data_IF_335521330062
#
_entry.id   IF_335521330062
#
_cell.length_a   1.000
_cell.length_b   1.000
_cell.length_c   1.000
_cell.angle_alpha   90.00
_cell.angle_beta   90.00
_cell.angle_gamma   90.00
#
_symmetry.space_group_name_H-M   'P 1'
#
loop_
_entity.id
_entity.type
_entity.pdbx_description
1 polymer ?
#
# COMPACT_ATOMS: atom_id res chain seq x y z
N UNK A 1 28.68 -25.51 -5.10
CA UNK A 1 28.16 -24.68 -4.49
C UNK A 1 27.52 -23.54 -5.93
N UNK A 2 25.89 -23.72 -6.43
CA UNK A 2 26.04 -22.77 -7.00
C UNK A 2 26.01 -21.34 -6.69
N UNK A 3 26.61 -21.38 -7.99
CA UNK A 3 27.26 -19.36 -8.42
C UNK A 3 26.07 -18.87 -8.27
N UNK A 4 25.78 -18.28 -6.95
CA UNK A 4 24.31 -17.20 -7.21
C UNK A 4 24.83 -15.55 -7.79
N UNK A 5 23.62 -16.10 -8.31
CA UNK A 5 23.98 -14.22 -9.39
C UNK A 5 24.48 -13.36 -8.81
N UNK A 6 25.40 -12.33 -8.55
CA UNK A 6 25.71 -11.21 -8.02
C UNK A 6 24.95 -10.14 -8.01
N UNK A 7 24.61 -9.99 -9.52
CA UNK A 7 22.85 -9.21 -9.72
C UNK A 7 21.81 -8.77 -8.91
N UNK A 8 21.51 -9.93 -8.03
CA UNK A 8 20.61 -9.97 -7.40
C UNK A 8 20.29 -9.64 -5.96
N UNK A 9 19.31 -8.77 -5.25
CA UNK A 9 19.11 -8.84 -4.19
C UNK A 9 18.09 -10.02 -3.71
N UNK A 10 18.30 -10.98 -2.79
CA UNK A 10 16.91 -11.87 -2.28
C UNK A 10 16.30 -10.70 -1.41
N UNK A 11 14.88 -10.69 -1.53
CA UNK A 11 14.52 -10.01 -0.21
C UNK A 11 13.03 -11.26 0.59
N UNK A 12 13.35 -11.36 1.87
CA UNK A 12 13.04 -12.53 2.65
C UNK A 12 11.60 -11.75 3.28
N UNK A 13 10.09 -12.67 2.87
CA UNK A 13 9.04 -11.66 3.82
C UNK A 13 8.72 -13.04 4.16
N UNK A 14 9.09 -13.14 5.91
CA UNK A 14 8.47 -14.11 6.61
C UNK A 14 7.36 -13.70 7.41
N UNK A 15 5.97 -14.30 6.85
CA UNK A 15 4.66 -13.92 7.37
C UNK A 15 4.58 -14.26 8.89
N UNK A 16 5.19 -15.26 9.45
CA UNK A 16 5.75 -15.31 10.85
C UNK A 16 5.59 -13.98 11.85
N UNK A 17 5.81 -12.92 10.99
CA UNK A 17 5.82 -12.09 12.50
C UNK A 17 5.92 -10.37 11.29
N UNK A 18 5.39 -10.76 10.30
CA UNK A 18 5.35 -9.48 9.58
C UNK A 18 3.82 -9.54 8.74
N UNK A 19 3.23 -8.56 9.00
CA UNK A 19 2.02 -8.29 9.01
C UNK A 19 1.58 -8.33 6.89
N UNK A 20 0.38 -9.23 6.86
CA UNK A 20 -0.41 -9.32 5.35
C UNK A 20 -1.36 -8.34 4.82
N UNK A 21 -0.59 -7.11 5.12
CA UNK A 21 -1.10 -5.80 4.78
C UNK A 21 -0.64 -5.45 3.66
N UNK A 22 -0.94 -4.10 3.39
CA UNK A 22 -0.55 -2.80 2.23
C UNK A 22 0.61 -2.55 2.65
N UNK A 23 1.10 -2.21 3.88
CA UNK A 23 2.22 -1.69 4.78
C UNK A 23 3.59 -2.64 4.55
N UNK A 24 3.42 -3.82 3.72
CA UNK A 24 4.36 -4.59 2.72
C UNK A 24 4.82 -3.61 1.78
N UNK A 25 4.15 -2.76 0.89
CA UNK A 25 4.80 -1.82 0.32
C UNK A 25 5.81 -1.05 0.71
N UNK A 26 5.92 -0.25 2.07
CA UNK A 26 7.21 -0.01 2.40
C UNK A 26 7.91 -0.85 2.81
N UNK A 27 8.11 -2.18 3.34
CA UNK A 27 9.29 -3.25 3.64
C UNK A 27 9.77 -3.13 1.67
N UNK A 28 8.70 -3.48 0.71
CA UNK A 28 9.58 -3.98 -0.61
C UNK A 28 10.14 -2.78 -0.90
N UNK A 29 9.48 -1.33 -0.86
CA UNK A 29 10.66 0.01 -0.86
C UNK A 29 11.49 0.24 -0.66
N UNK A 30 11.57 -0.14 0.11
CA UNK A 30 12.49 -0.20 1.22
C UNK A 30 13.72 -1.35 0.66
N UNK A 31 13.20 -2.45 0.44
CA UNK A 31 14.07 -3.77 0.45
C UNK A 31 14.47 -3.29 -1.20
N UNK A 32 13.67 -2.61 -2.34
CA UNK A 32 14.66 -2.42 -3.29
C UNK A 32 15.18 -0.57 -3.32
N UNK A 33 15.31 -0.29 -2.49
CA UNK A 33 16.10 0.95 -2.03
C UNK A 33 17.59 0.09 -1.69
N UNK A 34 17.58 -0.75 -0.80
CA UNK A 34 19.09 -1.50 -0.72
C UNK A 34 19.46 -2.50 -1.83
N UNK A 35 18.49 -2.63 -2.55
CA UNK A 35 19.27 -2.99 -3.96
C UNK A 35 19.94 -2.49 -4.91
N UNK A 36 19.34 -0.92 -5.01
CA UNK A 36 20.09 0.41 -5.39
C UNK A 36 21.28 0.23 -4.86
N UNK A 37 21.42 0.91 -4.03
CA UNK A 37 22.22 0.83 -2.73
C UNK A 37 23.56 -0.06 -2.50
N UNK A 38 23.05 -1.40 -3.32
CA UNK A 38 24.30 -2.62 -3.14
C UNK A 38 24.49 -2.77 -4.30
N UNK A 39 24.05 -2.09 -5.74
CA UNK A 39 24.46 -2.20 -7.20
C UNK A 39 23.50 -3.47 -7.74
N UNK A 40 22.60 -3.58 -7.36
CA UNK A 40 21.99 -5.43 -7.68
C UNK A 40 21.01 -4.38 -8.84
N UNK A 41 20.87 -5.15 -9.77
CA UNK A 41 19.96 -5.20 -10.76
C UNK A 41 18.57 -5.12 -10.54
N UNK A 42 18.25 -6.38 -10.25
CA UNK A 42 17.19 -7.08 -9.76
C UNK A 42 16.98 -7.60 -8.23
N UNK A 43 15.54 -7.57 -8.01
CA UNK A 43 15.44 -7.90 -7.09
C UNK A 43 14.52 -9.06 -7.10
N UNK A 44 14.61 -10.44 -6.15
CA UNK A 44 13.97 -11.77 -5.82
C UNK A 44 13.06 -11.29 -4.99
N UNK A 45 11.52 -11.77 -4.64
CA UNK A 45 11.33 -11.76 -3.76
C UNK A 45 10.58 -13.28 -3.14
N UNK A 46 10.75 -13.48 -1.85
CA UNK A 46 10.71 -14.33 -0.85
C UNK A 46 9.86 -14.45 0.04
N UNK A 47 8.57 -14.69 -0.18
CA UNK A 47 7.07 -14.49 0.56
C UNK A 47 7.49 -16.19 1.16
N UNK A 48 7.37 -16.27 2.59
CA UNK A 48 7.66 -17.64 3.38
C UNK A 48 6.05 -17.75 4.06
N UNK A 49 5.48 -18.76 3.80
CA UNK A 49 3.82 -18.72 4.17
C UNK A 49 4.54 -19.59 5.66
N UNK A 50 3.50 -19.43 6.43
CA UNK A 50 3.35 -19.71 7.28
C UNK A 50 2.06 -20.42 7.70
N UNK A 51 2.19 -21.90 8.19
CA UNK A 51 0.94 -22.35 8.61
C UNK A 51 0.40 -22.47 10.18
N UNK A 52 1.45 -21.71 10.72
CA UNK A 52 1.56 -21.85 12.26
C UNK A 52 1.39 -20.58 12.25
N UNK A 53 0.42 -19.86 12.88
CA UNK A 53 0.17 -18.29 13.27
C UNK A 53 0.17 -17.99 14.99
N UNK A 54 -0.02 -19.29 15.56
CA UNK A 54 -0.23 -19.52 17.21
C UNK A 54 1.31 -18.14 18.00
N UNK A 55 2.39 -18.03 17.62
CA UNK A 55 3.30 -17.71 18.17
C UNK A 55 4.04 -16.15 17.87
N UNK A 56 3.05 -15.83 16.78
CA UNK A 56 2.88 -14.26 16.11
C UNK A 56 2.22 -13.42 17.13
N UNK A 57 3.00 -12.45 17.69
CA UNK A 57 2.49 -11.16 18.49
C UNK A 57 1.49 -10.03 18.10
N UNK A 58 0.51 -10.90 17.51
CA UNK A 58 -0.75 -9.91 16.23
C UNK A 58 -1.81 -11.17 16.64
N UNK A 59 -2.30 -11.81 17.62
CA UNK A 59 -3.37 -12.15 18.08
C UNK A 59 -4.58 -11.89 17.86
N UNK A 60 -4.34 -10.23 18.24
CA UNK A 60 -5.71 -9.03 17.74
C UNK A 60 -5.87 -9.23 16.00
N UNK A 61 -4.74 -9.16 15.59
CA UNK A 61 -4.59 -9.27 14.13
C UNK A 61 -4.99 -10.20 13.65
N UNK A 62 -4.95 -11.20 13.79
CA UNK A 62 -5.49 -12.65 13.50
C UNK A 62 -6.84 -12.70 14.10
N UNK A 63 -7.13 -12.86 14.65
CA UNK A 63 -8.67 -12.64 15.01
C UNK A 63 -9.61 -12.06 14.15
N UNK A 64 -8.84 -10.58 14.43
CA UNK A 64 -9.58 -9.60 13.22
C UNK A 64 -9.61 -9.81 11.70
N UNK A 65 -9.02 -10.35 11.37
CA UNK A 65 -8.62 -10.78 9.86
C UNK A 65 -9.15 -12.44 9.30
N UNK A 66 -9.06 -13.17 10.54
CA UNK A 66 -9.33 -14.32 9.72
C UNK A 66 -8.55 -15.74 9.28
N UNK A 67 -8.08 -16.64 9.43
CA UNK A 67 -6.75 -17.29 9.42
C UNK A 67 -6.79 -17.51 7.85
N UNK A 68 -8.42 -18.05 6.79
CA UNK A 68 -8.31 -18.13 5.71
C UNK A 68 -8.52 -17.00 4.73
N UNK A 69 -8.17 -15.67 5.41
CA UNK A 69 -8.14 -14.28 4.95
C UNK A 69 -6.55 -14.83 4.00
N UNK A 70 -5.87 -15.04 4.92
CA UNK A 70 -4.01 -15.13 4.88
C UNK A 70 -3.59 -15.35 3.56
N UNK A 71 -3.73 -16.53 3.18
CA UNK A 71 -3.73 -17.32 2.43
C UNK A 71 -3.67 -16.40 1.19
N UNK A 72 -5.24 -16.05 0.93
CA UNK A 72 -5.86 -15.09 -0.42
C UNK A 72 -5.04 -13.76 -0.01
N UNK A 73 -4.64 -12.92 1.13
CA UNK A 73 -4.42 -11.76 0.56
C UNK A 73 -2.28 -12.34 0.37
N UNK A 74 -1.92 -13.10 0.62
CA UNK A 74 -0.79 -13.70 0.09
C UNK A 74 -0.96 -13.51 -1.74
N UNK A 75 -1.68 -13.96 -2.10
CA UNK A 75 -1.80 -14.45 -3.44
C UNK A 75 -2.38 -13.32 -4.05
N UNK A 76 -3.18 -12.22 -3.86
CA UNK A 76 -4.58 -11.61 -4.13
C UNK A 76 -3.96 -10.06 -3.35
N UNK A 77 -2.89 -9.94 -2.73
CA UNK A 77 -2.54 -8.92 -2.01
C UNK A 77 -0.99 -8.50 -2.32
N UNK A 78 0.25 -9.77 -1.63
CA UNK A 78 1.24 -9.13 -1.88
C UNK A 78 2.09 -9.45 -2.79
N UNK A 79 1.34 -10.61 -3.85
CA UNK A 79 1.86 -11.26 -5.11
C UNK A 79 2.02 -9.71 -5.90
N UNK A 80 0.37 -9.55 -5.90
CA UNK A 80 0.42 -8.45 -7.42
C UNK A 80 0.69 -7.16 -6.39
N UNK A 81 1.21 -6.65 -5.56
CA UNK A 81 2.50 -5.51 -5.03
C UNK A 81 3.52 -5.75 -5.17
N UNK A 82 4.25 -7.15 -5.76
CA UNK A 82 5.34 -7.26 -6.17
C UNK A 82 5.73 -6.85 -7.20
N UNK A 83 4.86 -7.14 -8.06
CA UNK A 83 4.35 -6.99 -9.60
C UNK A 83 4.36 -5.58 -10.27
N UNK A 84 3.66 -4.61 -8.58
CA UNK A 84 4.11 -2.94 -9.55
C UNK A 84 5.42 -3.08 -9.13
N UNK A 85 6.77 -3.73 -8.90
CA UNK A 85 8.01 -2.78 -9.27
C UNK A 85 8.35 -3.44 -10.46
N UNK A 86 9.34 -2.78 -11.37
CA UNK A 86 9.95 -2.77 -12.56
C UNK A 86 11.06 -3.63 -12.18
N UNK A 87 12.36 -3.28 -11.18
CA UNK A 87 12.97 -4.14 -10.59
C UNK A 87 13.00 -5.65 -10.07
N UNK A 88 11.67 -6.48 -10.02
CA UNK A 88 11.38 -7.53 -9.45
C UNK A 88 11.27 -8.42 -10.43
N UNK A 89 12.22 -9.79 -10.02
CA UNK A 89 12.56 -10.93 -10.98
C UNK A 89 11.71 -11.58 -11.05
N UNK A 90 11.70 -12.35 -10.00
CA UNK A 90 11.00 -13.68 -9.25
C UNK A 90 10.25 -13.03 -8.17
N UNK A 91 9.14 -13.99 -7.58
CA UNK A 91 8.66 -14.28 -6.75
C UNK A 91 8.21 -15.39 -6.35
N UNK A 92 8.78 -15.59 -5.27
CA UNK A 92 8.70 -17.32 -4.67
C UNK A 92 7.62 -17.29 -3.19
N UNK A 93 6.47 -17.94 -3.49
CA UNK A 93 5.41 -18.33 -2.59
C UNK A 93 5.29 -19.27 -2.06
N UNK A 94 5.99 -20.04 -0.89
CA UNK A 94 6.72 -21.27 -0.39
C UNK A 94 6.44 -21.18 1.14
N UNK A 95 6.67 -22.31 1.78
CA UNK A 95 6.53 -22.93 3.29
C UNK A 95 7.88 -22.60 3.60
N UNK A 96 8.05 -22.82 4.74
CA UNK A 96 9.23 -22.52 5.41
C UNK A 96 10.66 -23.25 4.75
N UNK A 97 10.34 -24.40 4.84
CA UNK A 97 11.58 -25.70 4.55
C UNK A 97 12.54 -25.43 3.17
N UNK A 98 10.98 -25.45 1.77
CA UNK A 98 11.16 -24.52 0.86
C UNK A 98 12.19 -23.31 0.49
N UNK A 99 11.94 -22.57 1.36
CA UNK A 99 12.71 -21.21 1.91
C UNK A 99 13.63 -20.99 1.84
N UNK A 100 14.62 -22.23 2.55
CA UNK A 100 15.89 -22.16 3.20
C UNK A 100 16.57 -23.13 2.04
N UNK A 101 16.22 -23.76 1.03
CA UNK A 101 17.17 -23.93 -0.23
C UNK A 101 16.90 -23.13 -0.89
N UNK A 102 16.41 -21.74 -1.25
CA UNK A 102 16.01 -21.00 -2.06
C UNK A 102 16.97 -20.16 -1.54
N UNK A 103 17.24 -19.50 -0.53
CA UNK A 103 18.29 -18.81 0.26
C UNK A 103 19.23 -19.00 0.09
N UNK A 104 19.74 -20.47 0.00
CA UNK A 104 20.95 -21.29 -0.31
C UNK A 104 21.51 -20.71 -1.42
N UNK A 105 21.17 -20.66 -2.81
CA UNK A 105 21.30 -20.26 -3.64
C UNK A 105 21.41 -18.41 -4.34
N UNK A 106 21.34 -17.63 -3.11
CA UNK A 106 21.66 -16.50 -3.11
C UNK A 106 22.65 -15.70 -2.55
N UNK A 107 23.73 -14.98 -3.35
CA UNK A 107 24.78 -14.50 -2.62
C UNK A 107 24.19 -12.98 -1.43
N UNK A 108 23.35 -12.62 -1.54
CA UNK A 108 22.83 -10.82 -1.24
C UNK A 108 21.76 -11.07 -0.81
N UNK A 109 21.25 -11.11 0.54
CA UNK A 109 19.99 -11.28 0.90
C UNK A 109 19.40 -10.20 2.13
N UNK A 110 18.68 -10.07 1.71
CA UNK A 110 17.77 -9.20 3.10
C UNK A 110 16.84 -9.79 4.18
N UNK A 111 16.17 -9.75 5.34
CA UNK A 111 17.32 -9.19 6.25
C UNK A 111 19.02 -10.39 6.54
N UNK A 112 19.99 -9.84 6.10
CA UNK A 112 20.98 -10.23 6.50
C UNK A 112 21.03 -11.37 7.76
N UNK A 113 21.39 -12.97 7.05
CA UNK A 113 21.47 -13.77 7.98
C UNK A 113 20.17 -14.71 8.12
N UNK A 114 19.24 -14.36 7.19
CA UNK A 114 17.98 -15.36 7.21
C UNK A 114 18.40 -17.02 7.28
N UNK A 115 17.51 -17.60 7.47
CA UNK A 115 18.13 -18.92 8.12
C UNK A 115 17.47 -19.83 8.91
N UNK A 116 17.48 -21.10 9.07
CA UNK A 116 16.62 -22.36 9.82
C UNK A 116 16.86 -21.55 11.29
N UNK A 117 18.09 -21.54 12.11
CA UNK A 117 18.20 -21.13 13.22
C UNK A 117 17.69 -19.80 13.44
N UNK A 118 17.72 -19.00 12.50
CA UNK A 118 17.54 -17.56 12.82
C UNK A 118 16.62 -17.23 12.02
N UNK A 119 14.81 -17.35 12.03
CA UNK A 119 13.74 -16.76 10.95
C UNK A 119 14.02 -15.25 11.48
N UNK A 120 14.17 -14.40 10.34
CA UNK A 120 14.36 -13.29 10.93
C UNK A 120 13.47 -12.32 10.13
N UNK A 121 12.63 -11.31 10.97
CA UNK A 121 11.39 -10.70 9.61
C UNK A 121 11.94 -9.60 9.05
N UNK A 122 11.76 -9.43 8.22
CA UNK A 122 11.84 -8.14 7.29
C UNK A 122 11.81 -6.88 8.26
N UNK A 123 12.88 -5.84 8.42
CA UNK A 123 12.18 -4.68 9.68
C UNK A 123 12.76 -3.59 8.62
N UNK A 124 11.55 -2.54 8.48
CA UNK A 124 11.39 -1.21 7.86
C UNK A 124 12.05 0.19 8.58
N UNK A 125 12.75 0.88 7.96
CA UNK A 125 13.07 2.25 8.80
C UNK A 125 12.81 3.42 7.61
N UNK A 126 12.03 3.74 8.05
CA UNK A 126 11.08 5.15 6.72
C UNK A 126 12.18 6.25 7.09
N UNK A 127 12.99 6.76 7.90
CA UNK A 127 13.94 7.99 8.78
C UNK A 127 14.96 7.24 8.29
N UNK A 128 15.38 6.30 7.41
CA UNK A 128 16.59 6.34 7.12
C UNK A 128 17.89 7.34 6.63
N UNK A 129 18.83 7.56 6.15
CA UNK A 129 19.07 8.90 5.45
C UNK A 129 19.30 8.32 4.23
N UNK A 130 19.01 8.86 3.40
CA UNK A 130 19.25 8.84 1.81
C UNK A 130 18.06 7.99 1.37
N UNK A 131 17.06 7.68 1.46
CA UNK A 131 15.72 7.06 1.75
C UNK A 131 15.00 8.20 0.53
N UNK A 132 15.30 8.06 -0.67
CA UNK A 132 14.14 9.14 -1.09
C UNK A 132 13.52 8.74 -2.36
N UNK A 133 12.42 9.39 -2.58
CA UNK A 133 11.43 8.90 -3.61
C UNK A 133 12.58 8.77 -4.89
N UNK A 134 11.78 7.45 -5.70
CA UNK A 134 12.70 7.11 -7.05
C UNK A 134 11.22 6.68 -7.84
N UNK A 135 10.81 6.66 -8.63
CA UNK A 135 9.64 6.08 -9.49
C UNK A 135 10.26 4.63 -9.74
N UNK A 136 9.99 3.56 -8.40
CA UNK A 136 9.65 2.73 -8.95
C UNK A 136 9.12 1.52 -9.54
N UNK A 137 7.54 2.15 -9.29
CA UNK A 137 6.06 1.93 -9.63
C UNK A 137 5.82 1.73 -11.14
N UNK A 138 6.07 0.76 -11.47
CA UNK A 138 5.11 0.42 -13.13
C UNK A 138 3.57 0.06 -12.81
N UNK A 139 2.89 0.50 -14.12
CA UNK A 139 1.40 -0.47 -14.23
C UNK A 139 1.58 -1.09 -15.17
N UNK A 140 1.06 -2.04 -15.47
CA UNK A 140 0.75 -3.12 -16.54
C UNK A 140 -0.08 -2.25 -17.59
N UNK A 141 0.40 -2.73 -19.23
CA UNK A 141 -0.24 -2.34 -19.91
C UNK A 141 -1.82 -2.33 -20.43
N UNK A 142 -1.94 -3.51 -20.05
CA UNK A 142 -3.60 -3.99 -19.74
C UNK A 142 -3.97 -3.41 -19.02
N UNK A 143 -3.92 -3.41 -17.52
CA UNK A 143 -4.15 -2.44 -16.88
C UNK A 143 -4.67 -1.38 -16.89
N UNK A 144 -3.89 -0.18 -17.71
CA UNK A 144 -3.92 1.38 -18.01
C UNK A 144 -5.40 0.82 -19.27
N UNK A 145 -5.22 0.30 -19.92
CA UNK A 145 -5.81 -0.16 -20.91
C UNK A 145 -7.22 -0.43 -20.51
N UNK A 146 -7.93 -1.19 -19.28
CA UNK A 146 -9.34 -1.51 -18.92
C UNK A 146 -9.61 -0.30 -17.95
N UNK A 147 -8.73 0.77 -17.37
CA UNK A 147 -9.02 1.21 -17.10
C UNK A 147 -9.37 3.01 -17.69
N UNK A 148 -8.33 3.09 -18.72
CA UNK A 148 -8.90 4.08 -20.18
C UNK A 148 -10.09 3.55 -20.72
N UNK A 149 -10.55 2.07 -20.76
CA UNK A 149 -12.14 1.85 -21.39
C UNK A 149 -13.07 2.09 -20.53
N UNK A 150 -12.87 2.09 -19.40
CA UNK A 150 -14.20 2.23 -18.61
C UNK A 150 -14.56 3.76 -18.37
N UNK A 151 -12.94 4.49 -18.33
CA UNK A 151 -13.54 6.05 -18.02
C UNK A 151 -13.10 6.87 -19.90
N UNK A 152 -13.86 6.63 -20.56
CA UNK A 152 -13.97 7.28 -21.58
C UNK A 152 -13.74 8.78 -22.23
N UNK A 153 -12.46 8.54 -23.04
CA UNK A 153 -12.16 9.89 -23.41
C UNK A 153 -12.95 10.97 -24.12
N UNK A 154 -13.93 11.07 -24.17
CA UNK A 154 -14.82 11.94 -24.49
C UNK A 154 -15.00 12.85 -22.96
N UNK A 155 -15.13 12.01 -22.00
CA UNK A 155 -15.74 12.58 -20.55
C UNK A 155 -14.03 13.47 -20.16
N UNK A 156 -14.50 14.81 -20.18
CA UNK A 156 -13.41 15.75 -20.17
C UNK A 156 -13.78 16.20 -18.50
N UNK A 157 -14.32 15.87 -17.64
CA UNK A 157 -14.04 15.44 -16.45
C UNK A 157 -13.15 15.56 -15.89
N UNK A 158 -12.60 16.12 -14.29
CA UNK A 158 -11.10 15.90 -13.90
C UNK A 158 -11.79 14.29 -12.88
N UNK A 159 -11.02 13.30 -13.21
CA UNK A 159 -11.59 12.28 -12.14
C UNK A 159 -10.80 12.51 -10.65
N UNK A 160 -11.93 12.74 -9.46
CA UNK A 160 -10.82 12.79 -8.26
C UNK A 160 -11.53 11.07 -7.56
N UNK A 161 -10.34 10.30 -7.81
CA UNK A 161 -10.88 9.11 -6.30
C UNK A 161 -10.71 9.89 -4.85
N UNK A 162 -11.38 8.71 -4.37
CA UNK A 162 -11.70 9.06 -2.85
C UNK A 162 -11.86 7.45 -2.35
N UNK A 163 -10.51 7.16 -1.70
CA UNK A 163 -10.03 5.71 -0.72
C UNK A 163 -10.93 6.21 0.50
N UNK A 164 -11.53 5.37 0.52
CA UNK A 164 -12.09 4.73 2.21
C UNK A 164 -12.03 3.61 2.53
N UNK A 165 -11.33 4.03 4.41
CA UNK A 165 -10.76 3.13 5.09
C UNK A 165 -12.18 2.53 5.84
N UNK A 166 -12.50 1.23 5.78
CA UNK A 166 -13.46 0.75 7.08
C UNK A 166 -12.90 -0.30 7.48
N UNK A 167 -12.00 -0.94 8.38
CA UNK A 167 -11.18 -1.73 9.08
C UNK A 167 -11.67 -1.35 10.59
N UNK A 168 -11.67 -3.21 10.66
CA UNK A 168 -12.71 -3.11 12.36
C UNK A 168 -11.72 -3.18 13.10
N UNK A 169 -9.89 -3.26 12.61
CA UNK A 169 -8.36 -3.03 13.49
C UNK A 169 -8.34 -1.74 13.60
N UNK A 170 -8.80 -1.49 14.73
CA UNK A 170 -7.89 0.12 15.05
C UNK A 170 -9.08 1.31 14.24
N UNK A 171 -10.26 1.02 14.75
CA UNK A 171 -11.58 1.98 13.74
C UNK A 171 -11.43 3.12 14.10
N UNK A 172 -10.54 4.03 14.96
CA UNK A 172 -10.19 5.79 15.15
C UNK A 172 -9.79 5.89 13.97
N UNK A 173 -8.85 5.27 13.18
CA UNK A 173 -8.72 5.73 11.54
C UNK A 173 -9.13 5.24 10.33
N UNK A 174 -10.57 4.94 11.12
CA UNK A 174 -11.98 5.00 9.70
C UNK A 174 -11.92 6.09 8.77
N UNK A 175 -12.51 6.50 7.90
CA UNK A 175 -13.01 7.17 7.36
C UNK A 175 -14.58 7.87 7.93
N UNK A 176 -13.97 9.43 7.92
CA UNK A 176 -15.97 9.63 8.38
C UNK A 176 -16.55 10.15 6.92
N UNK A 177 -16.91 8.60 6.52
CA UNK A 177 -17.75 8.56 5.49
C UNK A 177 -19.01 9.75 5.01
N UNK A 178 -19.12 10.67 6.23
CA UNK A 178 -20.50 11.26 6.05
C UNK A 178 -19.59 12.69 5.29
N UNK A 179 -18.37 12.80 5.72
CA UNK A 179 -18.10 13.80 5.22
C UNK A 179 -16.84 14.07 4.20
N UNK A 180 -16.48 12.33 3.50
CA UNK A 180 -16.47 12.20 2.40
C UNK A 180 -17.53 12.49 1.31
N UNK A 181 -18.52 12.09 1.45
CA UNK A 181 -19.92 12.26 0.79
C UNK A 181 -20.40 13.57 0.62
N UNK A 182 -20.57 14.05 2.13
CA UNK A 182 -21.15 15.99 1.60
C UNK A 182 -20.08 16.34 0.71
N UNK A 183 -18.58 16.52 0.53
CA UNK A 183 -17.88 16.94 0.06
C UNK A 183 -17.85 16.73 -1.58
N UNK A 184 -18.38 15.17 -1.78
CA UNK A 184 -18.54 14.90 -2.91
C UNK A 184 -19.89 15.60 -3.86
N UNK A 185 -20.34 15.45 -2.79
CA UNK A 185 -22.09 16.07 -3.05
C UNK A 185 -21.68 17.52 -3.64
N UNK A 186 -20.71 18.53 -3.53
CA UNK A 186 -20.40 19.63 -3.46
C UNK A 186 -19.76 19.91 -4.58
N UNK A 187 -18.56 19.16 -5.27
CA UNK A 187 -17.81 19.19 -5.83
C UNK A 187 -19.11 19.20 -7.79
N UNK A 188 -18.56 19.96 -8.12
CA UNK A 188 -19.37 20.58 -9.84
C UNK A 188 -19.52 19.48 -10.62
N UNK A 189 -20.23 19.09 -11.29
CA UNK A 189 -20.28 17.75 -11.74
C UNK A 189 -20.28 17.63 -13.15
N UNK A 190 -20.21 19.02 -13.47
CA UNK A 190 -19.55 19.07 -14.94
C UNK A 190 -18.34 19.28 -15.29
N UNK A 191 -17.57 19.47 -13.85
CA UNK A 191 -16.13 19.92 -13.82
C UNK A 191 -15.40 18.59 -13.52
N UNK A 192 -15.89 17.57 -12.44
CA UNK A 192 -15.57 16.53 -11.54
C UNK A 192 -16.04 15.37 -12.07
N UNK A 193 -15.59 14.08 -12.14
CA UNK A 193 -16.05 12.91 -11.99
C UNK A 193 -15.52 12.02 -10.81
N UNK A 194 -16.48 12.23 -9.39
CA UNK A 194 -16.00 11.49 -8.39
C UNK A 194 -16.46 9.61 -8.22
N UNK A 195 -14.98 9.05 -8.16
CA UNK A 195 -14.60 8.03 -7.92
C UNK A 195 -14.52 7.13 -6.72
N UNK A 196 -15.44 6.32 -5.79
CA UNK A 196 -14.90 6.37 -4.66
C UNK A 196 -14.18 4.83 -4.63
N UNK A 197 -13.57 4.20 -4.08
CA UNK A 197 -12.48 3.09 -3.85
C UNK A 197 -12.38 2.77 -2.20
N UNK A 198 -13.76 1.87 -1.47
CA UNK A 198 -13.47 1.73 -0.34
C UNK A 198 -12.39 0.30 0.09
N UNK A 199 -12.58 -0.11 0.73
CA UNK A 199 -11.76 -1.51 1.29
C UNK A 199 -13.35 -2.42 0.69
N UNK A 200 -12.42 -4.02 0.28
CA UNK A 200 -12.69 -5.08 0.06
C UNK A 200 -12.77 -5.93 1.58
N UNK A 201 -13.21 -6.85 1.68
CA UNK A 201 -13.61 -7.80 2.66
C UNK A 201 -14.17 -8.69 2.68
N UNK A 202 -13.99 -9.71 3.48
CA UNK A 202 -14.97 -11.35 2.77
C UNK A 202 -16.39 -11.01 2.76
N UNK A 203 -17.07 -10.40 3.10
CA UNK A 203 -18.51 -9.70 3.03
C UNK A 203 -18.53 -8.83 1.54
N UNK A 204 -17.32 -9.07 0.40
CA UNK A 204 -17.27 -8.43 -0.54
C UNK A 204 -16.39 -6.51 -0.37
N UNK A 205 -17.50 -5.57 -1.29
CA UNK A 205 -17.08 -4.33 -1.05
C UNK A 205 -17.75 -3.68 0.49
N UNK A 206 -17.29 -2.82 1.19
CA UNK A 206 -17.90 -2.33 2.10
C UNK A 206 -19.14 -2.10 1.25
N UNK A 207 -20.13 -2.83 2.05
CA UNK A 207 -21.55 -1.70 1.33
C UNK A 207 -22.45 -0.60 2.17
N UNK A 208 -21.73 0.44 1.96
CA UNK A 208 -21.51 1.84 2.18
C UNK A 208 -23.02 2.25 1.53
N UNK A 209 -23.91 2.41 2.71
CA UNK A 209 -25.21 2.73 1.75
C UNK A 209 -25.49 4.26 1.16
N UNK A 210 -24.63 5.36 1.96
CA UNK A 210 -24.09 6.37 1.16
C UNK A 210 -23.56 6.95 0.05
N UNK A 211 -23.05 5.71 -0.27
CA UNK A 211 -22.33 5.33 -1.93
C UNK A 211 -23.21 5.32 -2.87
N UNK A 212 -24.29 4.98 -2.54
CA UNK A 212 -25.44 4.91 -3.85
C UNK A 212 -25.53 5.40 -4.72
N UNK A 213 -25.50 7.05 -4.56
CA UNK A 213 -25.78 8.19 -5.84
C UNK A 213 -24.32 8.04 -6.01
N UNK A 214 -23.06 7.41 -5.75
CA UNK A 214 -21.95 7.55 -6.52
C UNK A 214 -21.29 6.06 -7.04
N UNK A 215 -20.34 6.86 -7.72
CA UNK A 215 -19.71 6.08 -8.78
C UNK A 215 -18.90 5.33 -8.10
N UNK A 216 -19.01 3.73 -7.64
CA UNK A 216 -17.53 2.50 -7.10
C UNK A 216 -16.93 2.12 -8.19
N UNK A 217 -15.68 2.12 -8.45
CA UNK A 217 -14.91 1.34 -9.48
C UNK A 217 -14.30 0.10 -8.18
N UNK A 218 -15.29 -0.62 -8.18
CA UNK A 218 -14.88 -2.08 -7.70
C UNK A 218 -13.72 -3.01 -8.24
N UNK A 219 -13.48 -2.95 -9.49
CA UNK A 219 -12.41 -3.76 -9.68
C UNK A 219 -10.96 -3.20 -9.25
N UNK A 220 -10.71 -1.87 -8.52
CA UNK A 220 -10.00 -1.52 -7.85
C UNK A 220 -9.94 -1.82 -6.85
N UNK A 221 -11.05 -2.00 -5.84
CA UNK A 221 -11.06 -2.69 -4.44
C UNK A 221 -10.73 -3.79 -4.38
N UNK A 222 -10.37 -4.47 -5.27
CA UNK A 222 -9.88 -6.31 -5.55
C UNK A 222 -8.61 -6.49 -6.33
N UNK A 223 -8.08 -5.47 -7.14
CA UNK A 223 -7.15 -5.34 -8.19
C UNK A 223 -6.16 -4.72 -7.77
N UNK A 224 -4.92 -5.10 -7.63
CA UNK A 224 -3.70 -4.08 -6.85
C UNK A 224 -3.53 -3.60 -8.43
N UNK A 225 -3.29 -3.67 -9.78
CA UNK A 225 -2.61 -3.33 -10.93
C UNK A 225 -4.00 -2.28 -11.46
N UNK A 226 -5.06 -2.85 -11.58
CA UNK A 226 -6.24 -2.07 -11.67
C UNK A 226 -6.66 -0.72 -10.58
N UNK A 227 -6.06 -0.73 -9.32
CA UNK A 227 -6.72 0.38 -8.53
C UNK A 227 -5.32 1.41 -9.03
N UNK A 228 -3.80 0.63 -9.01
CA UNK A 228 -2.60 1.66 -9.73
C UNK A 228 -2.89 2.33 -10.91
N UNK A 229 -3.53 1.77 -11.89
CA UNK A 229 -3.99 2.20 -13.15
C UNK A 229 -5.18 3.15 -13.23
N UNK A 230 -6.30 3.23 -12.22
CA UNK A 230 -6.91 4.55 -12.02
C UNK A 230 -6.40 5.26 -11.00
N UNK A 231 -5.31 5.38 -9.76
CA UNK A 231 -4.58 5.79 -9.65
C UNK A 231 -3.56 7.14 -10.04
N UNK A 232 -3.08 6.51 -11.32
CA UNK A 232 -2.02 6.84 -12.27
C UNK A 232 -3.03 7.92 -13.47
N UNK A 233 -4.56 7.11 -13.43
CA UNK A 233 -5.66 7.93 -14.80
C UNK A 233 -6.22 9.16 -13.59
N UNK A 234 -6.37 9.23 -12.43
CA UNK A 234 -6.89 10.54 -11.62
C UNK A 234 -6.33 11.53 -11.96
N UNK A 235 -7.39 12.60 -11.42
CA UNK A 235 -6.59 13.75 -11.57
C UNK A 235 -6.00 14.19 -10.13
N UNK A 236 -6.80 13.47 -9.30
CA UNK A 236 -6.58 13.63 -8.21
C UNK A 236 -6.74 12.53 -6.93
N UNK A 237 -6.01 12.08 -6.10
CA UNK A 237 -6.72 10.62 -5.25
C UNK A 237 -6.43 11.39 -3.95
N UNK A 238 -7.46 11.01 -2.89
CA UNK A 238 -7.48 11.56 -2.16
C UNK A 238 -7.83 10.40 -1.03
N UNK A 239 -7.76 10.56 0.20
CA UNK A 239 -8.44 9.86 0.99
C UNK A 239 -7.56 9.83 2.93
N UNK A 240 -8.06 9.31 3.23
CA UNK A 240 -6.90 8.91 4.51
C UNK A 240 -5.82 8.50 4.49
N UNK A 241 -4.38 8.67 5.68
CA UNK A 241 -3.60 7.72 5.14
C UNK A 241 -3.40 6.17 5.95
N UNK A 242 -3.91 5.32 4.83
CA UNK A 242 -3.84 3.76 4.92
C UNK A 242 -3.15 3.65 3.53
N UNK A 243 -2.88 2.20 3.79
CA UNK A 243 -2.23 1.41 3.00
C UNK A 243 -2.46 1.37 1.37
N UNK A 244 -3.47 1.29 1.22
CA UNK A 244 -3.98 1.27 -0.14
C UNK A 244 -3.57 2.47 -1.15
N UNK A 245 -4.02 3.34 -0.39
CA UNK A 245 -3.78 5.10 -0.54
C UNK A 245 -2.55 5.19 -1.16
N UNK A 246 -1.11 4.11 -0.42
CA UNK A 246 0.04 4.68 -0.19
C UNK A 246 0.75 4.26 -1.66
N UNK A 247 0.15 3.34 -2.50
CA UNK A 247 0.33 3.16 -4.01
C UNK A 247 0.45 4.05 -4.43
N UNK A 248 -0.42 5.37 -4.53
CA UNK A 248 -0.25 6.66 -5.22
C UNK A 248 0.67 7.53 -5.03
N UNK A 249 1.20 7.62 -3.27
CA UNK A 249 2.06 7.92 -2.83
C UNK A 249 3.42 7.59 -3.48
N UNK A 250 3.60 6.47 -3.55
CA UNK A 250 5.01 5.85 -4.85
C UNK A 250 4.92 6.31 -6.00
N UNK A 251 4.23 6.44 -6.53
CA UNK A 251 4.23 6.83 -8.00
C UNK A 251 4.66 8.33 -8.18
N UNK A 252 4.82 8.36 -9.68
CA UNK A 252 5.45 9.74 -10.15
C UNK A 252 4.37 10.19 -10.55
N UNK A 253 4.58 12.05 -10.44
CA UNK A 253 3.56 12.62 -10.85
C UNK A 253 2.10 12.26 -11.10
N UNK A 254 1.87 11.54 -9.82
CA UNK A 254 0.22 11.12 -9.07
C UNK A 254 -0.24 12.26 -8.20
N UNK A 255 -1.22 12.93 -8.01
CA UNK A 255 -1.33 13.93 -7.37
C UNK A 255 -2.35 13.48 -6.08
N UNK A 256 -1.76 13.18 -4.52
CA UNK A 256 -2.14 12.70 -3.81
C UNK A 256 -2.17 13.73 -2.79
N UNK A 257 -3.60 13.51 -1.77
CA UNK A 257 -3.82 14.20 -0.85
C UNK A 257 -4.63 13.21 0.24
N UNK A 258 -3.09 12.75 0.99
CA UNK A 258 -3.59 11.87 2.37
C UNK A 258 -3.84 12.68 3.81
N UNK A 259 -5.05 12.89 4.25
CA UNK A 259 -5.41 13.27 5.73
C UNK A 259 -5.10 12.21 6.74
N UNK A 260 -3.36 12.42 7.40
CA UNK A 260 -3.37 11.81 8.70
C UNK A 260 -3.92 12.12 9.47
N UNK A 261 -4.52 10.93 9.88
CA UNK A 261 -5.35 10.53 11.30
C UNK A 261 -4.55 10.02 12.30
N UNK A 262 -3.42 9.80 12.09
CA UNK A 262 -2.56 9.17 13.31
C UNK A 262 -2.97 10.05 15.33
N UNK A 263 -3.43 11.54 15.02
CA UNK A 263 -3.47 11.77 16.19
C UNK A 263 -5.19 11.11 16.84
N UNK A 264 -5.65 10.41 16.11
CA UNK A 264 -6.65 10.22 16.54
C UNK A 264 -6.83 8.89 17.31
N UNK A 265 -5.45 8.22 16.95
CA UNK A 265 -4.77 6.72 17.52
C UNK A 265 -4.34 7.44 19.23
N UNK A 266 -4.45 6.02 19.91
CA UNK A 266 -3.75 5.80 21.37
C UNK A 266 -2.42 6.51 21.08
N UNK A 267 -1.64 7.18 22.40
CA UNK A 267 -0.31 7.49 22.10
C UNK A 267 0.01 6.83 22.24
N UNK A 268 0.33 5.31 22.98
CA UNK A 268 1.50 4.11 23.21
C UNK A 268 1.46 3.62 21.51
N UNK A 269 0.09 3.58 21.20
CA UNK A 269 0.23 2.87 19.49
C UNK A 269 1.39 4.00 18.22
N UNK A 270 1.26 5.41 18.76
CA UNK A 270 2.10 6.29 17.81
C UNK A 270 2.87 6.35 18.56
N UNK A 271 3.76 5.86 19.27
CA UNK A 271 5.02 5.87 19.81
C UNK A 271 5.44 4.96 19.27
N UNK A 272 5.07 3.33 19.52
CA UNK A 272 5.56 2.11 18.79
C UNK A 272 5.40 2.55 17.41
N UNK A 273 4.47 2.71 16.68
CA UNK A 273 4.44 2.86 14.95
C UNK A 273 6.23 3.97 14.68
N UNK A 274 6.12 4.78 15.35
CA UNK A 274 7.21 6.03 15.15
C UNK A 274 8.74 4.73 15.95
N UNK A 275 9.01 4.17 16.90
CA UNK A 275 10.05 3.41 17.19
C UNK A 275 10.22 2.50 16.48
N UNK A 276 9.11 1.61 15.78
CA UNK A 276 9.45 0.68 14.71
C UNK A 276 9.77 1.19 13.48
N UNK A 277 8.87 2.07 12.50
CA UNK A 277 9.48 2.35 11.09
C UNK A 277 9.71 3.65 11.11
N UNK A 278 9.92 4.62 12.09
CA UNK A 278 10.52 6.00 11.94
C UNK A 278 9.52 6.76 11.59
N UNK A 279 8.33 6.45 11.10
CA UNK A 279 6.94 7.53 10.81
C UNK A 279 6.56 8.49 11.55
N UNK A 280 6.47 9.88 11.79
CA UNK A 280 6.06 10.66 12.50
C UNK A 280 4.77 11.14 11.52
N UNK A 281 3.97 11.39 12.90
CA UNK A 281 2.61 11.91 12.43
C UNK A 281 2.37 13.41 11.83
N UNK A 282 2.28 13.87 10.42
CA UNK A 282 1.94 14.33 9.78
C UNK A 282 3.22 14.94 8.78
N UNK A 283 4.19 14.28 8.89
CA UNK A 283 5.24 14.60 8.38
C UNK A 283 5.17 13.34 6.96
N UNK A 284 5.49 13.75 5.92
CA UNK A 284 5.26 12.76 4.45
C UNK A 284 6.73 11.92 4.52
N UNK A 285 6.46 11.20 4.48
CA UNK A 285 7.71 10.26 4.10
C UNK A 285 8.47 10.71 3.03
N UNK A 286 10.25 10.66 3.67
CA UNK A 286 11.12 11.03 2.16
C UNK A 286 10.75 10.08 0.76
N UNK A 287 10.25 9.00 1.08
CA UNK A 287 9.96 8.00 -0.02
C UNK A 287 9.08 7.89 -0.74
N UNK A 288 8.08 9.04 -0.46
CA UNK A 288 6.91 9.71 -1.10
C UNK A 288 7.06 10.54 -2.00
N UNK A 289 6.28 10.23 -3.17
CA UNK A 289 6.61 11.22 -4.36
C UNK A 289 6.04 12.84 -3.73
N UNK A 290 7.03 14.31 -4.71
CA UNK A 290 6.55 15.36 -4.19
C UNK A 290 5.05 15.66 -4.52
N UNK A 291 4.28 14.65 -4.80
CA UNK A 291 3.27 15.05 -5.50
C UNK A 291 1.65 14.28 -4.22
N UNK A 292 2.71 13.78 -3.25
CA UNK A 292 1.68 13.20 -2.39
C UNK A 292 1.89 14.30 -1.38
N UNK A 293 0.89 14.59 -0.92
CA UNK A 293 0.34 15.64 0.02
C UNK A 293 -0.20 15.04 1.40
N UNK A 294 0.50 15.22 2.62
CA UNK A 294 0.17 14.83 3.94
C UNK A 294 -0.22 15.98 5.24
N UNK A 295 -1.44 15.81 5.20
CA UNK A 295 -1.75 16.95 5.89
C UNK A 295 -2.91 16.53 7.69
N UNK A 296 -2.06 16.69 8.63
CA UNK A 296 -2.48 16.23 9.83
C UNK A 296 -3.59 16.50 10.50
N UNK A 297 -4.34 15.70 10.60
CA UNK A 297 -6.27 16.30 11.02
C UNK A 297 -6.85 15.45 11.05
N UNK A 298 -8.14 15.43 10.92
CA UNK A 298 -9.64 15.10 10.62
C UNK A 298 -9.73 15.01 9.21
N UNK A 299 -10.60 13.81 8.61
CA UNK A 299 -11.52 13.78 7.75
C UNK A 299 -12.95 14.77 7.13
N UNK A 300 -12.97 15.39 8.09
CA UNK A 300 -13.58 16.35 8.40
C UNK A 300 -14.48 17.09 6.74
N UNK A 301 -15.41 17.58 6.98
CA UNK A 301 -15.88 17.94 5.33
C UNK A 301 -15.09 19.43 5.39
N UNK A 302 -14.69 20.17 6.35
CA UNK A 302 -14.10 21.59 6.05
C UNK A 302 -13.11 21.35 5.42
N UNK A 303 -11.91 20.55 6.36
CA UNK A 303 -10.05 19.95 6.56
C UNK A 303 -10.46 19.24 4.82
N UNK A 304 -11.72 18.59 4.36
CA UNK A 304 -11.26 18.18 3.25
C UNK A 304 -11.43 19.37 1.90
N UNK A 305 -12.11 20.57 2.15
CA UNK A 305 -13.26 21.38 1.27
C UNK A 305 -11.60 22.22 1.17
N UNK A 306 -11.12 22.71 2.61
CA UNK A 306 -9.78 23.37 2.06
C UNK A 306 -8.48 23.35 1.36
N UNK A 307 -8.07 21.38 1.72
CA UNK A 307 -6.75 20.97 1.11
C UNK A 307 -7.37 20.50 -0.17
N UNK A 308 -8.57 20.00 -0.75
CA UNK A 308 -8.77 20.09 -2.07
C UNK A 308 -8.53 21.80 -2.42
N UNK A 309 -9.69 22.58 -2.46
CA UNK A 309 -9.05 23.90 -2.53
C UNK A 309 -7.67 24.19 -2.91
N UNK A 310 -6.89 24.08 -1.95
CA UNK A 310 -5.20 24.63 -1.86
C UNK A 310 -4.42 23.71 -3.03
N UNK A 311 -4.92 22.36 -3.23
CA UNK A 311 -4.02 21.59 -4.17
C UNK A 311 -4.66 21.37 -5.63
N UNK A 312 -5.53 21.68 -6.06
CA UNK A 312 -6.83 21.68 -6.83
C UNK A 312 -6.56 22.70 -7.79
N UNK A 313 -5.86 24.08 -7.70
CA UNK A 313 -5.34 25.18 -8.52
C UNK A 313 -4.22 24.48 -9.60
#
# INVERSE_FOLDING_TARGET
MAEGNPDRLLFVYDTFSSPVTFDFLHYLYYADWLRRETGKTHIDILIVSRSDFSASAVESYIVAVGEDNLNWRLTNLLVPMCRLFSSVGRIHLVEQEEAFEIVKGYRSVHPEGYGYASPKSATVRLDVAGLDFYPALTIADTAQKIVEAYFSKVDNRRIVTITLRSYDFLSARNSDIKSWVDFAEELDPLKYRVVFIPDASMHGIATIKQLISFEVFDPACWNIELRAALYQRAWMNMGIACGPLAISCLMNKVRTIMIDRSLDCPADYIDNIRYITGLIAGERPNFYSNSCHFHLGKDDKKTILEIFNEFGK
#
